data_IF_324112159518
#
_entry.id   IF_324112159518
#
_cell.length_a   1.000
_cell.length_b   1.000
_cell.length_c   1.000
_cell.angle_alpha   90.00
_cell.angle_beta   90.00
_cell.angle_gamma   90.00
#
_symmetry.space_group_name_H-M   'P 1'
#
loop_
_entity.id
_entity.type
_entity.pdbx_description
1 polymer ?
#
# COMPACT_ATOMS: atom_id res chain seq x y z
N UNK A 1 -20.54 1.85 1.86
CA UNK A 1 -19.82 3.02 1.58
C UNK A 1 -19.02 2.60 0.24
N UNK A 2 -19.25 3.50 -1.01
CA UNK A 2 -18.64 3.07 -2.50
C UNK A 2 -17.13 3.80 -1.77
N UNK A 3 -16.31 3.06 -1.86
CA UNK A 3 -14.67 3.76 -1.99
C UNK A 3 -14.24 4.48 -3.61
N UNK A 4 -14.23 5.76 -3.20
CA UNK A 4 -13.45 6.98 -4.20
C UNK A 4 -12.06 6.01 -4.00
N UNK A 5 -11.94 5.72 -5.32
CA UNK A 5 -10.78 4.96 -6.17
C UNK A 5 -9.57 5.77 -6.68
N UNK A 6 -10.39 7.21 -7.25
CA UNK A 6 -9.56 7.93 -7.79
C UNK A 6 -8.90 8.80 -6.61
N UNK A 7 -9.94 9.03 -5.56
CA UNK A 7 -9.04 9.66 -4.62
C UNK A 7 -8.16 8.86 -3.59
N UNK A 8 -8.70 7.73 -3.12
CA UNK A 8 -7.24 6.72 -2.79
C UNK A 8 -6.30 7.21 -3.54
N UNK A 9 -6.46 6.49 -4.89
CA UNK A 9 -5.00 6.59 -5.82
C UNK A 9 -4.55 7.69 -5.40
N UNK A 10 -5.02 8.93 -5.54
CA UNK A 10 -4.24 10.39 -5.66
C UNK A 10 -3.74 10.38 -4.12
N UNK A 11 -4.53 9.68 -2.61
CA UNK A 11 -3.16 10.15 -1.79
C UNK A 11 -2.44 8.88 -1.95
N UNK A 12 -2.30 7.86 -2.10
CA UNK A 12 -0.94 7.14 -2.49
C UNK A 12 -0.52 7.56 -3.09
N UNK A 13 -0.22 8.04 -4.00
CA UNK A 13 0.41 9.21 -5.06
C UNK A 13 1.56 10.01 -4.43
N UNK A 14 0.17 10.98 -4.07
CA UNK A 14 0.62 11.96 -2.95
C UNK A 14 1.92 11.56 -1.65
N UNK A 15 1.28 10.93 -1.21
CA UNK A 15 1.58 10.28 -0.12
C UNK A 15 3.70 9.06 -0.42
N UNK A 16 3.35 8.47 -1.29
CA UNK A 16 4.44 8.04 -2.28
C UNK A 16 5.48 8.56 -2.11
N UNK A 17 5.26 10.03 -3.21
CA UNK A 17 6.43 10.83 -3.67
C UNK A 17 6.96 11.56 -2.02
N UNK A 18 6.24 11.87 -0.95
CA UNK A 18 6.59 12.55 0.51
C UNK A 18 7.43 11.96 1.43
N UNK A 19 6.79 10.35 1.15
CA UNK A 19 7.74 8.80 1.95
C UNK A 19 8.96 8.60 1.57
N UNK A 20 9.24 9.04 0.36
CA UNK A 20 10.39 8.88 -0.10
C UNK A 20 11.53 9.71 1.11
N UNK A 21 11.03 10.62 1.62
CA UNK A 21 11.92 11.68 2.44
C UNK A 21 11.54 10.90 3.76
N UNK A 22 10.60 10.89 4.36
CA UNK A 22 10.02 10.71 5.30
C UNK A 22 9.43 9.38 5.93
N UNK A 23 10.92 9.61 7.34
CA UNK A 23 10.87 8.43 7.95
C UNK A 23 9.26 7.94 9.28
N UNK A 24 8.28 8.66 8.91
CA UNK A 24 7.07 8.01 10.00
C UNK A 24 5.81 8.57 9.02
N UNK A 25 4.84 7.80 9.14
CA UNK A 25 3.05 7.49 9.41
C UNK A 25 3.03 9.26 9.45
N UNK A 26 3.36 9.82 10.76
CA UNK A 26 2.98 10.83 11.83
C UNK A 26 2.01 12.10 10.51
N UNK A 27 2.77 12.49 9.88
CA UNK A 27 1.97 13.62 9.19
C UNK A 27 1.31 13.48 7.88
N UNK A 28 0.70 12.44 8.02
CA UNK A 28 -0.99 12.08 7.21
C UNK A 28 -2.25 12.61 7.50
N UNK A 29 -3.06 13.81 7.43
CA UNK A 29 -4.05 14.16 7.32
C UNK A 29 -4.56 12.52 8.01
N UNK A 30 -5.01 12.65 9.44
CA UNK A 30 -6.18 11.46 9.98
C UNK A 30 -7.31 11.12 8.91
N UNK A 31 -7.42 11.91 8.11
CA UNK A 31 -9.23 11.77 6.72
C UNK A 31 -8.59 11.16 5.80
N UNK A 32 -7.05 11.27 5.19
CA UNK A 32 -6.27 10.76 4.17
C UNK A 32 -6.54 9.37 4.60
N UNK A 33 -5.90 8.62 6.03
CA UNK A 33 -5.25 8.21 6.62
C UNK A 33 -5.93 7.28 6.81
N UNK A 34 -7.65 7.30 7.14
CA UNK A 34 -9.12 6.49 7.32
C UNK A 34 -9.10 6.12 5.65
N UNK A 35 -9.31 6.82 4.87
CA UNK A 35 -9.39 6.62 3.20
C UNK A 35 -8.39 5.08 2.78
N UNK A 36 -7.14 5.54 2.94
CA UNK A 36 -6.41 3.85 2.92
C UNK A 36 -6.03 3.34 3.97
N UNK A 37 -6.73 3.00 5.21
CA UNK A 37 -6.60 2.17 6.31
C UNK A 37 -6.48 1.00 6.33
N UNK A 38 -7.61 0.67 5.21
CA UNK A 38 -7.80 -0.86 4.98
C UNK A 38 -6.57 -1.58 4.20
N UNK A 39 -6.08 -0.67 3.19
CA UNK A 39 -4.67 -0.99 2.49
C UNK A 39 -3.54 -1.13 3.36
N UNK A 40 -3.32 -0.48 4.06
CA UNK A 40 -2.50 -0.05 5.48
C UNK A 40 -2.74 -1.45 6.24
N UNK A 41 -3.66 -1.85 6.84
CA UNK A 41 -4.18 -3.20 7.47
C UNK A 41 -4.04 -4.30 6.80
N UNK A 42 -4.02 -4.37 5.35
CA UNK A 42 -4.03 -5.57 4.67
C UNK A 42 -2.57 -6.22 4.68
N UNK A 43 -1.76 -4.64 4.54
CA UNK A 43 0.13 -4.56 4.42
C UNK A 43 0.26 -5.37 5.53
N UNK A 44 -0.04 -4.95 6.89
CA UNK A 44 0.39 -5.79 8.19
C UNK A 44 -0.39 -6.99 8.80
N UNK A 45 -1.58 -7.45 7.73
CA UNK A 45 -2.45 -8.51 7.95
C UNK A 45 -1.82 -9.63 7.17
N UNK A 46 -1.50 -8.88 5.91
CA UNK A 46 -0.92 -10.08 4.93
C UNK A 46 0.13 -10.85 5.15
N UNK A 47 -0.85 -12.56 4.85
CA UNK A 47 0.57 -13.57 5.35
C UNK A 47 1.22 -14.11 4.63
N UNK A 48 2.57 -13.37 4.95
CA UNK A 48 3.74 -14.34 4.45
C UNK A 48 4.45 -14.87 4.85
N UNK A 49 5.04 -16.07 4.47
CA UNK A 49 5.85 -16.71 4.21
C UNK A 49 6.91 -17.54 3.35
N UNK A 50 6.73 -16.59 2.76
CA UNK A 50 7.93 -16.66 1.60
C UNK A 50 9.69 -16.43 2.04
N UNK A 51 10.31 -17.59 1.29
CA UNK A 51 11.89 -17.39 1.41
C UNK A 51 12.60 -15.96 1.10
N UNK A 52 11.95 -15.62 -0.10
CA UNK A 52 13.02 -14.77 -0.28
C UNK A 52 11.79 -13.08 -0.33
N UNK A 53 12.17 -11.77 -0.68
CA UNK A 53 11.69 -10.88 -0.74
C UNK A 53 10.61 -10.55 -1.99
N UNK A 54 11.74 -11.17 -2.87
CA UNK A 54 11.05 -11.01 -4.89
C UNK A 54 10.19 -12.18 -4.84
N UNK A 55 9.91 -13.10 -4.08
CA UNK A 55 8.56 -13.81 -3.86
C UNK A 55 7.66 -13.47 -3.08
N UNK A 56 8.06 -12.78 -1.95
CA UNK A 56 7.01 -11.68 -1.14
C UNK A 56 6.62 -10.56 -1.79
N UNK A 57 6.81 -9.95 -2.36
CA UNK A 57 6.78 -8.95 -3.60
C UNK A 57 5.84 -9.38 -4.26
N UNK A 58 6.10 -10.28 -5.27
CA UNK A 58 5.17 -10.91 -6.23
C UNK A 58 3.95 -11.46 -5.72
N UNK A 59 4.03 -12.15 -4.93
CA UNK A 59 2.90 -12.98 -4.16
C UNK A 59 1.77 -11.42 -3.78
N UNK A 60 2.29 -10.41 -2.81
CA UNK A 60 1.57 -9.53 -2.49
C UNK A 60 1.01 -8.47 -3.91
N UNK A 61 1.86 -8.67 -4.43
CA UNK A 61 1.57 -7.71 -5.65
C UNK A 61 0.48 -8.45 -6.86
N UNK A 62 0.44 -9.67 -6.59
CA UNK A 62 -0.78 -10.34 -7.44
C UNK A 62 -1.88 -10.16 -6.30
N UNK A 63 -1.99 -10.39 -4.93
CA UNK A 63 -2.81 -10.16 -4.22
C UNK A 63 -3.77 -8.96 -4.44
N UNK A 64 -3.07 -7.71 -4.39
CA UNK A 64 -3.22 -6.55 -4.26
C UNK A 64 -4.16 -6.27 -5.89
N UNK A 65 -3.41 -7.23 -7.00
CA UNK A 65 -4.58 -7.02 -8.67
C UNK A 65 -5.33 -7.65 -8.70
N UNK A 66 -5.46 -8.77 -8.02
CA UNK A 66 -6.45 -9.83 -7.89
C UNK A 66 -8.12 -9.18 -7.00
N UNK A 67 -7.48 -8.22 -5.58
CA UNK A 67 -8.78 -7.80 -4.61
C UNK A 67 -8.79 -6.44 -5.31
N UNK A 68 -8.03 -5.40 -5.72
CA UNK A 68 -7.99 -4.10 -5.36
C UNK A 68 -7.90 -3.36 -7.40
N UNK A 69 -8.57 -3.94 -8.38
CA UNK A 69 -8.94 -4.08 -9.25
C UNK A 69 -8.68 -2.28 -9.93
N UNK A 70 -9.15 -1.32 -9.39
CA UNK A 70 -9.02 -0.32 -9.54
C UNK A 70 -7.99 0.95 -8.86
N UNK A 71 -6.85 -0.50 -8.26
CA UNK A 71 -6.13 0.44 -7.91
C UNK A 71 -4.89 0.94 -9.30
N UNK A 72 -4.14 2.10 -9.15
CA UNK A 72 -3.37 2.65 -10.32
C UNK A 72 -1.94 1.52 -10.10
N UNK A 73 -1.26 1.02 -11.40
CA UNK A 73 -0.18 0.57 -11.15
C UNK A 73 1.36 0.96 -10.28
N UNK A 74 1.00 2.28 -10.12
CA UNK A 74 1.97 3.16 -8.87
C UNK A 74 1.62 2.49 -7.38
N UNK A 75 0.13 2.89 -7.67
CA UNK A 75 -0.28 2.69 -6.01
C UNK A 75 -0.01 1.40 -5.46
N UNK A 76 0.33 0.04 -6.74
CA UNK A 76 0.37 -0.83 -5.97
C UNK A 76 1.56 -1.33 -5.81
N UNK A 77 2.62 -0.59 -6.78
CA UNK A 77 4.02 -0.62 -6.63
C UNK A 77 4.57 -0.35 -5.32
N UNK A 78 3.76 0.78 -5.06
CA UNK A 78 3.86 1.48 -3.58
C UNK A 78 3.69 0.88 -2.38
N UNK A 79 2.42 0.11 -2.41
CA UNK A 79 2.09 -0.60 -1.70
C UNK A 79 3.08 -2.11 -1.33
N UNK A 80 3.00 -2.53 -2.40
CA UNK A 80 4.33 -3.70 -2.47
C UNK A 80 5.46 -3.40 -1.85
N UNK A 81 6.34 -2.22 -2.71
CA UNK A 81 7.65 -1.99 -1.46
C UNK A 81 6.95 -1.68 -0.03
N UNK A 82 6.20 -0.77 0.18
CA UNK A 82 6.11 -0.93 1.88
C UNK A 82 5.65 -2.34 2.41
N UNK A 83 5.35 -3.39 2.04
CA UNK A 83 5.38 -4.32 2.56
C UNK A 83 6.52 -5.17 2.43
N UNK A 84 6.95 -5.22 1.06
CA UNK A 84 8.56 -5.73 1.34
C UNK A 84 9.44 -4.66 2.78
N UNK A 85 9.08 -3.95 3.11
CA UNK A 85 10.00 -2.55 3.70
C UNK A 85 9.62 -3.35 5.39
N UNK A 86 8.31 -3.77 5.07
CA UNK A 86 7.54 -3.85 6.86
C UNK A 86 8.16 -5.46 7.11
N UNK A 87 8.26 -6.21 6.30
CA UNK A 87 8.85 -7.43 6.44
C UNK A 87 10.47 -7.65 6.59
N UNK A 88 10.88 -6.98 6.99
CA UNK A 88 12.74 -6.83 6.83
C UNK A 88 12.75 -6.83 8.89
#
# INVERSE_FOLDING_TARGET
>A
MEIDWEEVNLIIQEWSSKWSFMKKPNDMPLEDFEKIRFLIDEIYSFPDNQKSLLESAALFEKHLNGTYSRLSPKSINWLVDRFCFSNR
#
